data_IF_115786244833
#
_entry.id   IF_115786244833
#
_cell.length_a   1.000
_cell.length_b   1.000
_cell.length_c   1.000
_cell.angle_alpha   90.00
_cell.angle_beta   90.00
_cell.angle_gamma   90.00
#
_symmetry.space_group_name_H-M   'P 1'
#
loop_
_entity.id
_entity.type
_entity.pdbx_description
1 polymer ?
#
# COMPACT_ATOMS: atom_id res chain seq x y z
N UNK A 1 -4.31 -1.50 -24.92
CA UNK A 1 -4.30 -2.81 -25.12
C UNK A 1 -5.86 -3.26 -24.42
N UNK A 2 -5.60 -2.36 -23.53
CA UNK A 2 -7.45 -2.99 -23.09
C UNK A 2 -8.52 -2.30 -24.14
N UNK A 3 -8.22 -1.03 -24.89
CA UNK A 3 -9.33 -0.65 -26.00
C UNK A 3 -9.49 -1.09 -27.05
N UNK A 4 -8.19 -1.81 -27.75
CA UNK A 4 -7.97 -2.97 -28.21
C UNK A 4 -8.64 -4.48 -27.80
N UNK A 5 -9.02 -4.65 -26.91
CA UNK A 5 -9.28 -6.07 -26.48
C UNK A 5 -10.50 -6.47 -25.78
N UNK A 6 -10.77 -5.13 -24.61
CA UNK A 6 -11.83 -5.39 -23.78
C UNK A 6 -12.89 -3.93 -24.56
N UNK A 7 -12.45 -2.92 -25.44
CA UNK A 7 -13.03 -1.73 -25.16
C UNK A 7 -13.19 -0.97 -24.20
N UNK A 8 -12.27 -0.81 -23.43
CA UNK A 8 -12.74 -0.56 -22.02
C UNK A 8 -11.29 0.04 -21.72
N UNK A 9 -11.54 1.50 -20.80
CA UNK A 9 -10.53 2.45 -19.99
C UNK A 9 -10.76 1.85 -18.75
N UNK A 10 -9.60 1.98 -18.09
CA UNK A 10 -8.97 1.64 -16.66
C UNK A 10 -9.90 2.76 -15.67
N UNK A 11 -10.88 1.64 -14.68
CA UNK A 11 -11.94 2.61 -13.43
C UNK A 11 -10.57 2.79 -12.58
N UNK A 12 -10.52 4.44 -12.39
CA UNK A 12 -9.64 5.09 -11.87
C UNK A 12 -10.33 5.80 -9.77
N UNK A 13 -9.85 6.08 -8.94
CA UNK A 13 -11.07 6.33 -8.28
C UNK A 13 -9.33 7.61 -7.11
N UNK A 14 -10.36 8.20 -6.50
CA UNK A 14 -9.60 9.34 -5.49
C UNK A 14 -10.30 9.18 -4.19
N UNK A 15 -10.27 7.82 -3.43
CA UNK A 15 -11.35 8.70 -2.15
C UNK A 15 -10.96 9.30 -1.09
N UNK A 16 -9.72 10.54 -1.36
CA UNK A 16 -9.86 11.59 -1.18
C UNK A 16 -9.98 13.02 -1.62
N UNK A 17 -10.19 12.89 -2.64
CA UNK A 17 -10.33 13.59 -3.94
C UNK A 17 -10.17 15.47 -3.73
N UNK A 18 -10.43 16.02 -2.84
CA UNK A 18 -9.79 17.48 -2.19
C UNK A 18 -10.97 18.11 -3.33
N UNK A 19 -9.84 19.19 -4.10
CA UNK A 19 -10.98 19.98 -5.35
C UNK A 19 -10.90 19.28 -6.36
N UNK A 20 -10.22 17.57 -6.76
CA UNK A 20 -10.31 16.57 -7.52
C UNK A 20 -9.33 16.69 -8.72
N UNK A 21 -7.78 17.18 -8.42
CA UNK A 21 -6.33 17.89 -8.61
C UNK A 21 -6.41 16.70 -9.59
N UNK A 22 -5.92 15.37 -8.41
CA UNK A 22 -5.26 14.35 -9.40
C UNK A 22 -6.70 13.58 -10.71
N UNK A 23 -7.91 14.34 -10.11
CA UNK A 23 -8.48 13.33 -11.22
C UNK A 23 -8.69 13.83 -12.50
N UNK A 24 -8.79 15.71 -12.61
CA UNK A 24 -8.82 15.98 -13.44
C UNK A 24 -7.02 15.86 -14.49
N UNK A 25 -5.53 15.95 -13.74
CA UNK A 25 -4.46 15.54 -14.35
C UNK A 25 -4.95 14.01 -14.74
N UNK A 26 -5.58 13.13 -14.34
CA UNK A 26 -5.80 11.38 -14.84
C UNK A 26 -7.26 12.02 -16.43
N UNK A 27 -7.46 12.69 -16.15
CA UNK A 27 -8.29 13.42 -17.42
C UNK A 27 -7.88 13.30 -18.45
N UNK A 28 -6.74 14.33 -18.48
CA UNK A 28 -5.69 14.95 -19.16
C UNK A 28 -4.70 13.89 -19.75
N UNK A 29 -4.01 13.21 -18.55
CA UNK A 29 -2.93 12.24 -19.03
C UNK A 29 -4.06 11.27 -19.71
N UNK A 30 -4.86 10.45 -19.26
CA UNK A 30 -5.27 9.32 -20.32
C UNK A 30 -5.65 9.86 -22.12
N UNK A 31 -6.28 11.08 -21.95
CA UNK A 31 -6.60 11.49 -23.44
C UNK A 31 -5.73 12.12 -23.91
N UNK A 32 -4.42 12.90 -23.41
CA UNK A 32 -3.19 12.87 -24.10
C UNK A 32 -2.43 11.66 -24.82
N UNK A 33 -2.48 10.93 -23.86
CA UNK A 33 -2.09 9.47 -24.15
C UNK A 33 -2.57 8.69 -25.17
N UNK A 34 -3.82 8.63 -25.00
CA UNK A 34 -4.71 7.65 -25.91
C UNK A 34 -4.90 8.41 -27.64
N UNK A 35 -5.73 9.57 -27.01
CA UNK A 35 -5.83 10.50 -28.64
C UNK A 35 -4.55 10.68 -29.35
N UNK A 36 -4.06 11.36 -28.86
CA UNK A 36 -2.80 12.35 -29.60
C UNK A 36 -1.81 11.68 -29.33
N UNK A 37 -1.16 10.92 -28.58
CA UNK A 37 0.16 10.45 -28.78
C UNK A 37 0.26 8.80 -29.03
N UNK A 38 -0.40 8.02 -28.74
CA UNK A 38 -0.79 6.58 -29.12
C UNK A 38 -2.04 5.91 -29.87
N UNK A 39 -2.96 6.85 -30.19
CA UNK A 39 -3.24 6.53 -31.30
C UNK A 39 -2.83 5.47 -32.40
N UNK A 40 -2.27 5.75 -32.85
CA UNK A 40 -1.40 4.78 -33.87
C UNK A 40 -1.63 3.00 -33.78
N UNK A 41 -1.38 3.22 -32.10
CA UNK A 41 -1.48 2.04 -31.25
C UNK A 41 -2.90 1.05 -31.75
N UNK A 42 -3.19 1.86 -32.02
CA UNK A 42 -5.05 1.48 -31.51
C UNK A 42 -5.29 0.33 -32.76
N UNK A 43 -6.10 -0.84 -32.81
CA UNK A 43 -6.58 -1.68 -34.27
C UNK A 43 -7.38 -1.09 -34.97
N UNK A 44 -7.41 -1.06 -36.18
CA UNK A 44 -8.22 -0.48 -37.15
C UNK A 44 -9.59 -1.39 -37.70
N UNK A 45 -9.78 -1.78 -36.28
CA UNK A 45 -11.10 -2.73 -36.50
C UNK A 45 -12.31 -1.83 -35.97
N UNK A 46 -13.80 -1.82 -36.89
CA UNK A 46 -15.21 -1.26 -36.94
C UNK A 46 -15.03 -0.82 -34.95
N UNK A 47 -15.32 -2.36 -34.21
CA UNK A 47 -15.58 -1.85 -33.03
C UNK A 47 -14.46 -1.18 -32.16
N UNK A 48 -13.51 -0.78 -32.46
CA UNK A 48 -12.55 -0.43 -31.65
C UNK A 48 -12.51 0.98 -31.98
N UNK A 49 -12.45 1.44 -33.25
CA UNK A 49 -12.77 2.54 -34.18
C UNK A 49 -14.07 3.47 -33.04
N UNK A 50 -15.10 2.64 -33.18
CA UNK A 50 -16.57 2.82 -32.78
C UNK A 50 -16.59 3.40 -31.72
N UNK A 51 -16.00 2.83 -30.44
CA UNK A 51 -15.79 3.14 -28.87
C UNK A 51 -14.67 3.66 -29.09
N UNK A 52 -13.43 4.36 -29.84
CA UNK A 52 -12.51 5.23 -29.57
C UNK A 52 -13.45 6.83 -29.96
N UNK A 53 -14.44 6.74 -30.93
CA UNK A 53 -15.46 7.78 -30.99
C UNK A 53 -16.10 8.03 -30.38
N UNK A 54 -17.10 6.93 -29.30
CA UNK A 54 -17.88 7.22 -28.45
C UNK A 54 -16.91 7.82 -27.23
N UNK A 55 -15.66 7.46 -26.74
CA UNK A 55 -15.16 8.03 -25.74
C UNK A 55 -14.33 9.27 -25.56
N UNK A 56 -14.24 9.88 -27.11
CA UNK A 56 -13.08 10.70 -27.17
C UNK A 56 -13.67 12.17 -27.89
N UNK A 57 -14.32 11.25 -29.21
CA UNK A 57 -15.34 12.21 -29.43
C UNK A 57 -16.39 12.77 -29.24
N UNK A 58 -17.12 14.34 -29.70
CA UNK A 58 -16.19 15.34 -30.51
C UNK A 58 -15.13 16.02 -29.60
N UNK A 59 -14.69 16.52 -30.42
CA UNK A 59 -13.22 17.02 -29.69
C UNK A 59 -13.41 18.23 -28.33
N UNK A 60 -14.57 18.69 -28.50
CA UNK A 60 -15.03 19.87 -27.85
C UNK A 60 -15.55 19.28 -26.48
N UNK A 61 -15.35 17.29 -26.57
CA UNK A 61 -15.99 17.08 -25.07
C UNK A 61 -14.75 15.77 -25.14
N UNK A 62 -13.72 15.37 -25.43
CA UNK A 62 -12.66 14.52 -25.54
C UNK A 62 -12.43 14.08 -23.88
N UNK A 63 -12.78 14.42 -22.95
CA UNK A 63 -12.96 13.68 -21.44
C UNK A 63 -13.96 13.73 -20.89
N UNK A 64 -15.29 13.56 -21.76
CA UNK A 64 -16.66 12.95 -21.57
C UNK A 64 -16.50 11.32 -21.02
N UNK A 65 -15.73 10.29 -21.49
CA UNK A 65 -15.85 8.98 -20.93
C UNK A 65 -14.89 9.14 -19.61
N UNK A 66 -14.51 10.95 -18.59
CA UNK A 66 -14.21 9.81 -17.41
C UNK A 66 -15.37 10.23 -16.16
N UNK A 67 -16.76 10.27 -17.25
CA UNK A 67 -18.17 10.08 -16.57
C UNK A 67 -18.75 8.70 -16.04
N UNK A 68 -17.66 7.93 -16.73
CA UNK A 68 -18.09 6.43 -16.76
C UNK A 68 -17.09 5.60 -15.51
N UNK A 69 -15.53 6.17 -15.94
CA UNK A 69 -14.48 5.26 -15.25
C UNK A 69 -13.60 6.14 -14.61
N UNK A 70 -14.06 7.47 -13.85
CA UNK A 70 -13.65 8.28 -12.59
C UNK A 70 -13.75 8.64 -11.93
N UNK A 71 -13.73 8.25 -10.75
CA UNK A 71 -14.44 8.45 -9.47
C UNK A 71 -13.49 8.90 -8.57
N UNK A 72 -14.23 9.99 -7.55
CA UNK A 72 -14.02 10.94 -6.43
C UNK A 72 -14.94 10.59 -5.08
N UNK A 73 -14.03 10.62 -4.08
CA UNK A 73 -14.86 11.05 -2.54
C UNK A 73 -14.37 11.99 -1.71
N UNK A 74 -14.70 12.74 -1.23
CA UNK A 74 -14.31 14.34 -0.27
C UNK A 74 -15.29 13.60 0.63
N UNK A 75 -15.07 13.97 2.04
CA UNK A 75 -15.57 14.67 2.97
C UNK A 75 -16.39 16.28 3.31
N UNK A 76 -15.43 16.48 2.65
CA UNK A 76 -15.70 18.19 3.06
C UNK A 76 -16.91 18.87 1.98
N UNK A 77 -17.63 19.03 1.74
CA UNK A 77 -18.88 19.99 1.34
C UNK A 77 -18.39 20.76 0.25
N UNK A 78 -17.51 21.88 0.62
CA UNK A 78 -17.04 22.97 -0.27
C UNK A 78 -16.10 22.10 -1.16
N UNK A 79 -15.17 21.32 -0.57
CA UNK A 79 -14.13 20.98 -1.85
C UNK A 79 -14.77 19.93 -2.64
N UNK A 80 -15.43 18.58 -2.06
CA UNK A 80 -16.12 18.17 -2.99
C UNK A 80 -17.20 18.72 -3.78
N UNK A 81 -18.16 19.85 -3.42
CA UNK A 81 -18.72 20.83 -4.90
C UNK A 81 -17.65 21.19 -5.42
N UNK A 82 -16.57 21.78 -5.38
CA UNK A 82 -15.45 22.59 -5.69
C UNK A 82 -15.31 21.26 -7.19
N UNK A 83 -14.58 20.34 -6.38
CA UNK A 83 -14.38 19.19 -7.63
C UNK A 83 -15.44 18.56 -8.37
N UNK A 84 -16.56 18.97 -7.78
CA UNK A 84 -17.94 18.41 -9.08
C UNK A 84 -17.63 19.62 -10.18
N UNK A 85 -17.44 21.46 -9.64
CA UNK A 85 -17.76 22.03 -10.61
C UNK A 85 -16.55 22.05 -11.27
N UNK A 86 -15.63 21.78 -10.80
CA UNK A 86 -14.07 21.36 -11.89
C UNK A 86 -13.79 20.49 -12.72
N UNK A 87 -14.97 19.51 -12.52
CA UNK A 87 -14.61 17.64 -13.42
C UNK A 87 -15.97 18.38 -14.94
N UNK A 88 -16.74 19.24 -14.05
CA UNK A 88 -17.80 19.29 -15.54
C UNK A 88 -17.23 20.65 -16.14
N UNK A 89 -16.11 21.82 -15.85
CA UNK A 89 -15.84 22.44 -16.16
C UNK A 89 -14.45 21.74 -16.93
N UNK A 90 -13.79 20.92 -16.97
CA UNK A 90 -13.07 19.86 -17.68
C UNK A 90 -14.01 18.91 -18.33
N UNK A 91 -15.05 18.77 -18.69
CA UNK A 91 -15.41 18.06 -19.85
C UNK A 91 -16.00 17.10 -19.23
N UNK A 92 -16.26 16.37 -18.23
CA UNK A 92 -16.42 15.23 -18.18
C UNK A 92 -17.80 14.42 -18.21
N UNK A 93 -18.57 15.47 -18.18
CA UNK A 93 -19.98 15.54 -18.58
C UNK A 93 -20.97 14.57 -17.43
N UNK A 94 -20.69 13.87 -16.55
CA UNK A 94 -21.21 13.96 -15.26
C UNK A 94 -20.29 13.27 -13.57
N UNK A 95 -21.16 13.92 -12.39
CA UNK A 95 -20.02 13.69 -11.54
C UNK A 95 -19.75 12.44 -10.96
N UNK A 96 -19.12 11.64 -10.76
CA UNK A 96 -18.53 10.53 -10.31
C UNK A 96 -17.99 11.05 -8.60
N UNK A 97 -18.60 12.23 -7.98
CA UNK A 97 -17.79 12.23 -6.82
C UNK A 97 -18.53 12.29 -6.16
N UNK A 98 -18.77 11.92 -4.85
CA UNK A 98 -19.35 11.40 -3.70
C UNK A 98 -19.17 12.90 -2.66
N UNK A 99 -19.53 13.23 -2.42
CA UNK A 99 -19.51 14.15 -0.72
C UNK A 99 -20.12 13.28 0.71
N UNK A 100 -19.17 12.68 1.04
CA UNK A 100 -19.08 11.65 1.68
C UNK A 100 -17.85 11.03 2.51
N UNK A 101 -17.63 11.11 3.82
CA UNK A 101 -16.75 10.04 4.33
C UNK A 101 -15.64 9.13 3.38
N UNK A 102 -14.82 9.34 3.32
CA UNK A 102 -14.14 7.89 2.36
C UNK A 102 -14.07 6.36 2.89
N UNK A 103 -14.28 6.59 4.24
CA UNK A 103 -13.79 5.16 5.03
C UNK A 103 -15.55 4.98 5.27
N UNK A 104 -16.59 4.95 4.38
CA UNK A 104 -17.92 4.77 4.70
C UNK A 104 -17.85 3.16 3.97
N UNK A 105 -19.03 2.52 4.54
CA UNK A 105 -19.09 0.95 3.63
C UNK A 105 -19.90 1.38 2.19
N UNK A 106 -19.48 0.98 1.72
CA UNK A 106 -19.86 0.86 0.26
C UNK A 106 -21.17 0.97 -0.06
N UNK A 107 -22.42 0.01 0.78
CA UNK A 107 -23.50 0.46 0.58
C UNK A 107 -24.24 2.21 0.68
N UNK A 108 -23.22 2.94 1.25
CA UNK A 108 -23.77 4.42 1.37
C UNK A 108 -23.20 5.06 0.44
N UNK A 109 -22.48 5.00 -0.59
CA UNK A 109 -21.98 5.36 -1.75
C UNK A 109 -23.47 5.66 -2.88
N UNK A 110 -24.55 6.18 -2.53
CA UNK A 110 -25.45 5.85 -3.81
C UNK A 110 -25.39 7.20 -5.02
N UNK A 111 -25.93 6.70 -6.19
CA UNK A 111 -26.00 7.37 -7.10
C UNK A 111 -27.13 7.28 -8.18
N UNK A 112 -27.55 8.14 -8.29
CA UNK A 112 -29.33 7.83 -9.26
C UNK A 112 -29.02 7.64 -10.45
N UNK A 113 -27.84 7.98 -11.28
CA UNK A 113 -27.84 7.48 -12.41
C UNK A 113 -26.60 6.21 -12.46
N UNK A 114 -27.08 4.74 -13.38
CA UNK A 114 -26.07 4.02 -13.33
C UNK A 114 -25.38 4.01 -14.68
N UNK A 115 -23.98 3.39 -14.63
CA UNK A 115 -23.92 2.11 -13.18
C UNK A 115 -22.88 3.04 -12.44
N UNK A 116 -23.32 2.12 -11.23
CA UNK A 116 -22.62 2.84 -9.55
C UNK A 116 -21.61 1.59 -9.29
N UNK A 117 -20.23 1.63 -10.00
CA UNK A 117 -19.34 0.52 -9.37
C UNK A 117 -18.67 0.92 -8.03
N UNK A 118 -18.86 1.78 -7.13
CA UNK A 118 -18.46 2.57 -6.18
C UNK A 118 -19.23 1.83 -5.20
N UNK A 119 -20.84 0.88 -4.97
CA UNK A 119 -21.59 0.81 -4.17
C UNK A 119 -21.44 -0.73 -4.58
N UNK A 120 -20.94 -1.55 -5.01
CA UNK A 120 -20.53 -2.23 -5.43
C UNK A 120 -19.94 -3.06 -4.43
N UNK A 121 -20.24 -3.90 -3.50
CA UNK A 121 -19.01 -4.80 -2.64
C UNK A 121 -19.42 -6.55 -2.62
N UNK A 122 -18.50 -7.19 -2.22
CA UNK A 122 -18.81 -8.69 -1.85
C UNK A 122 -17.95 -8.57 -0.50
N UNK A 123 -18.09 -10.28 -0.14
CA UNK A 123 -17.41 -9.97 1.04
C UNK A 123 -15.78 -11.07 0.64
N UNK A 124 -14.84 -11.24 0.99
CA UNK A 124 -13.79 -11.98 0.83
C UNK A 124 -12.62 -12.61 1.85
N UNK A 125 -12.88 -13.84 2.18
CA UNK A 125 -12.02 -14.56 3.05
C UNK A 125 -10.91 -14.33 3.50
N UNK A 126 -10.44 -13.85 2.34
CA UNK A 126 -8.76 -13.25 2.56
C UNK A 126 -8.28 -12.11 3.43
N UNK A 127 -9.47 -11.87 3.59
CA UNK A 127 -9.90 -10.26 3.91
C UNK A 127 -10.70 -10.43 5.34
N UNK A 128 -10.56 -11.41 6.05
CA UNK A 128 -11.30 -11.74 7.43
C UNK A 128 -12.76 -11.44 6.77
N UNK A 129 -13.34 -12.04 5.57
CA UNK A 129 -14.83 -12.04 5.74
C UNK A 129 -14.81 -10.57 5.34
N UNK A 130 -14.25 -9.73 5.10
CA UNK A 130 -14.71 -8.19 5.48
C UNK A 130 -15.18 -7.74 4.10
N UNK A 131 -15.63 -6.35 3.50
CA UNK A 131 -16.19 -6.24 2.40
C UNK A 131 -14.91 -5.72 1.41
N UNK A 132 -15.17 -5.77 0.45
CA UNK A 132 -14.46 -5.67 -0.67
C UNK A 132 -15.28 -5.11 -1.98
N UNK A 133 -15.17 -4.30 -2.90
CA UNK A 133 -15.14 -3.52 -3.90
C UNK A 133 -14.90 -4.09 -5.09
N UNK A 134 -13.33 -4.26 -5.19
CA UNK A 134 -12.70 -4.72 -6.09
C UNK A 134 -13.31 -4.16 -7.89
N UNK A 135 -13.61 -3.09 -7.89
CA UNK A 135 -13.96 -2.82 -9.28
C UNK A 135 -13.09 -2.02 -9.88
N UNK A 136 -12.02 -0.81 -9.38
CA UNK A 136 -10.83 -0.10 -9.20
C UNK A 136 -9.39 -0.95 -10.01
N UNK A 137 -8.90 -0.12 -10.86
CA UNK A 137 -7.61 -0.07 -11.27
C UNK A 137 -6.35 0.36 -10.71
N UNK A 138 -6.66 1.57 -11.05
CA UNK A 138 -6.03 2.70 -10.38
C UNK A 138 -6.83 3.43 -8.89
N UNK A 139 -5.91 3.87 -7.72
CA UNK A 139 -6.05 4.41 -6.66
C UNK A 139 -4.83 5.20 -7.09
N UNK A 140 -5.39 6.48 -6.98
CA UNK A 140 -4.27 7.77 -6.87
C UNK A 140 -4.86 8.43 -5.71
N UNK A 141 -4.59 8.86 -4.39
CA UNK A 141 -5.06 9.49 -3.55
C UNK A 141 -3.78 10.32 -2.65
N UNK A 142 -4.19 11.49 -1.84
CA UNK A 142 -3.25 11.79 -1.07
C UNK A 142 -4.52 11.88 -0.26
N UNK A 143 -4.55 10.67 0.97
CA UNK A 143 -5.58 10.95 1.88
C UNK A 143 -5.38 11.74 3.19
N UNK A 144 -6.01 12.81 4.01
CA UNK A 144 -5.38 13.80 4.85
C UNK A 144 -5.06 13.08 5.80
N UNK A 145 -3.91 14.01 6.61
CA UNK A 145 -3.35 13.26 7.76
C UNK A 145 -4.04 13.70 9.29
N UNK A 146 -4.26 12.98 9.93
CA UNK A 146 -4.45 12.69 11.32
C UNK A 146 -5.81 13.19 11.88
N UNK A 147 -6.89 12.96 10.49
CA UNK A 147 -8.04 13.47 10.69
C UNK A 147 -8.68 12.50 11.76
N UNK A 148 -9.46 13.96 12.69
CA UNK A 148 -10.75 12.92 13.14
C UNK A 148 -12.12 12.38 12.59
N UNK A 149 -12.05 11.30 12.29
CA UNK A 149 -13.15 10.69 11.54
C UNK A 149 -14.50 10.65 12.70
N UNK A 150 -15.82 11.30 11.92
CA UNK A 150 -16.87 11.82 11.80
C UNK A 150 -17.94 10.40 13.37
N UNK A 151 -18.78 10.26 13.58
CA UNK A 151 -18.75 9.69 14.51
C UNK A 151 -19.85 8.62 14.11
N UNK A 152 -20.58 8.37 12.39
CA UNK A 152 -20.85 7.55 11.90
C UNK A 152 -20.47 6.76 11.40
N UNK A 153 -18.79 7.16 10.45
CA UNK A 153 -17.94 6.62 10.17
C UNK A 153 -17.55 5.68 11.27
N UNK A 154 -16.97 6.62 13.12
CA UNK A 154 -16.52 5.68 13.90
C UNK A 154 -17.75 4.10 14.24
N UNK A 155 -18.86 4.29 13.99
CA UNK A 155 -19.49 3.24 13.94
C UNK A 155 -19.47 1.78 13.24
N UNK A 156 -18.75 1.86 11.94
CA UNK A 156 -18.63 0.87 10.85
C UNK A 156 -16.82 0.39 10.91
N UNK A 157 -16.24 0.69 12.11
CA UNK A 157 -14.76 0.81 11.39
C UNK A 157 -14.56 -0.35 11.59
N UNK A 158 -14.42 -1.41 12.70
CA UNK A 158 -14.33 -2.16 13.62
C UNK A 158 -15.36 -3.63 12.12
N UNK A 159 -16.28 -3.52 12.09
CA UNK A 159 -16.97 -4.20 10.77
C UNK A 159 -16.09 -3.97 9.53
N UNK A 160 -15.95 -2.83 8.71
CA UNK A 160 -15.21 -2.68 7.65
C UNK A 160 -13.90 -2.98 7.66
N UNK A 161 -12.92 -2.66 8.64
CA UNK A 161 -12.02 -2.75 8.55
C UNK A 161 -11.41 -3.56 9.71
N UNK A 162 -9.95 -4.38 9.30
CA UNK A 162 -9.16 -5.60 10.11
C UNK A 162 -8.80 -4.47 11.42
N UNK A 163 -8.07 -3.14 11.06
CA UNK A 163 -7.49 -2.27 12.12
C UNK A 163 -8.53 -1.01 12.14
N UNK A 164 -10.14 -1.21 11.97
CA UNK A 164 -10.92 -0.76 12.61
C UNK A 164 -10.93 0.23 13.87
N UNK A 165 -10.25 -0.76 14.76
CA UNK A 165 -10.24 -0.56 16.00
C UNK A 165 -9.38 0.26 16.95
N UNK A 166 -8.19 0.53 15.63
CA UNK A 166 -7.38 1.84 15.72
C UNK A 166 -7.31 3.07 15.34
N UNK A 167 -8.11 3.11 15.10
CA UNK A 167 -8.90 4.20 14.77
C UNK A 167 -7.94 5.30 14.08
N UNK A 168 -6.81 5.28 13.19
CA UNK A 168 -5.50 5.50 12.75
C UNK A 168 -5.93 5.92 11.44
N UNK A 169 -6.72 6.87 11.31
CA UNK A 169 -7.16 7.80 9.54
C UNK A 169 -6.38 7.06 8.63
N UNK A 170 -4.91 7.28 8.63
CA UNK A 170 -4.25 6.95 7.19
C UNK A 170 -4.20 5.38 7.31
N UNK A 171 -3.71 4.58 7.99
CA UNK A 171 -3.87 3.57 8.05
C UNK A 171 -5.33 2.62 7.21
N UNK A 172 -6.36 3.25 7.88
CA UNK A 172 -7.25 2.62 7.39
C UNK A 172 -7.61 3.20 6.00
N UNK A 173 -6.78 4.21 5.44
CA UNK A 173 -6.79 4.49 4.17
C UNK A 173 -6.16 3.72 3.19
N UNK A 174 -5.46 3.07 3.77
CA UNK A 174 -4.11 1.93 3.12
C UNK A 174 -5.45 0.71 2.52
N UNK A 175 -5.95 0.30 4.11
CA UNK A 175 -7.17 -0.88 3.92
C UNK A 175 -7.95 -0.19 2.91
N UNK A 176 -8.58 0.62 2.71
CA UNK A 176 -9.74 1.21 1.81
C UNK A 176 -9.14 0.98 0.44
N UNK A 177 -7.69 1.46 0.16
CA UNK A 177 -7.44 1.19 -1.11
C UNK A 177 -7.64 -0.06 -1.41
N UNK A 178 -6.50 -1.02 -0.69
CA UNK A 178 -7.16 -2.52 -0.58
C UNK A 178 -8.38 -3.31 -1.16
N UNK A 179 -9.47 -2.48 -0.46
CA UNK A 179 -10.56 -3.10 -0.77
C UNK A 179 -11.52 -2.33 -2.02
N UNK A 180 -11.10 -1.34 -2.64
CA UNK A 180 -11.35 -0.68 -3.79
C UNK A 180 -10.62 -1.36 -5.17
N UNK A 181 -9.57 -1.60 -5.00
CA UNK A 181 -8.60 -2.33 -6.03
C UNK A 181 -8.88 -3.38 -6.29
N UNK A 182 -9.23 -4.12 -7.41
CA UNK A 182 -9.11 -5.35 -8.16
C UNK A 182 -8.15 -6.05 -8.30
N UNK A 183 -7.94 -7.38 -7.94
CA UNK A 183 -6.16 -7.75 -7.94
C UNK A 183 -5.53 -7.62 -9.55
N UNK A 184 -4.55 -7.27 -8.99
CA UNK A 184 -3.27 -6.52 -10.18
C UNK A 184 -3.32 -5.28 -10.62
N UNK A 185 -4.54 -4.53 -9.42
CA UNK A 185 -4.67 -3.46 -9.44
C UNK A 185 -3.53 -2.43 -9.20
N UNK A 186 -3.34 -0.82 -9.21
CA UNK A 186 -2.03 -0.61 -9.03
C UNK A 186 -2.46 0.87 -8.21
N UNK A 187 -1.64 1.06 -7.38
CA UNK A 187 -1.84 2.62 -6.71
C UNK A 187 -0.52 3.24 -6.74
N UNK A 188 -0.85 4.90 -6.47
CA UNK A 188 0.32 6.07 -6.73
C UNK A 188 -0.48 6.68 -5.37
N UNK A 189 0.11 7.01 -3.99
CA UNK A 189 -0.83 7.60 -3.02
C UNK A 189 0.75 7.97 -2.73
N UNK A 190 0.46 9.47 -1.93
CA UNK A 190 1.01 10.32 -0.69
C UNK A 190 1.07 9.54 0.84
N UNK A 191 1.58 9.05 1.41
CA UNK A 191 1.52 8.53 2.90
C UNK A 191 2.61 9.71 3.73
N UNK A 192 2.53 9.95 5.37
CA UNK A 192 3.58 10.61 5.84
C UNK A 192 4.92 9.13 6.26
N UNK A 193 5.78 9.74 6.24
CA UNK A 193 6.70 9.17 6.66
C UNK A 193 7.02 8.05 8.04
N UNK A 194 6.14 8.43 8.63
CA UNK A 194 5.48 7.35 10.18
C UNK A 194 5.55 6.25 9.86
N UNK A 195 4.51 5.93 8.14
CA UNK A 195 3.81 5.04 8.18
C UNK A 195 5.23 3.90 7.67
N UNK A 196 6.24 4.21 7.54
CA UNK A 196 7.48 3.72 6.79
C UNK A 196 8.70 3.37 8.11
N UNK A 197 8.97 4.07 9.27
CA UNK A 197 9.96 4.26 10.16
C UNK A 197 9.11 3.78 11.29
N UNK A 198 7.84 4.24 12.39
CA UNK A 198 7.61 4.13 13.61
C UNK A 198 7.32 2.37 13.93
N UNK A 199 7.65 2.08 14.83
CA UNK A 199 7.16 0.61 15.57
C UNK A 199 5.82 0.58 15.22
N UNK A 200 4.90 1.88 15.99
CA UNK A 200 3.36 1.79 16.02
C UNK A 200 2.79 0.84 14.67
N UNK A 201 2.93 2.06 13.70
CA UNK A 201 2.82 1.38 12.57
C UNK A 201 3.46 0.19 11.65
N UNK A 202 4.26 -0.74 12.33
CA UNK A 202 4.99 -1.90 12.25
C UNK A 202 3.80 -2.92 11.57
N UNK A 203 2.54 -3.04 11.74
CA UNK A 203 1.27 -3.73 12.04
C UNK A 203 0.77 -3.29 10.36
N UNK A 204 0.63 -1.96 9.82
CA UNK A 204 -0.03 -1.67 8.59
C UNK A 204 1.15 -1.91 7.63
N UNK A 205 2.50 -2.23 7.95
CA UNK A 205 3.67 -2.32 6.69
C UNK A 205 3.50 -3.93 6.48
N UNK A 206 3.00 -4.77 7.83
CA UNK A 206 2.88 -6.15 7.20
C UNK A 206 1.69 -6.15 6.70
N UNK A 207 0.38 -5.87 6.80
CA UNK A 207 -0.86 -5.36 5.78
C UNK A 207 -0.10 -5.05 4.14
N UNK A 208 0.43 -4.19 4.27
CA UNK A 208 0.81 -3.74 2.50
C UNK A 208 1.58 -4.70 2.10
N UNK A 209 2.90 -5.44 3.09
CA UNK A 209 3.54 -6.60 2.39
C UNK A 209 2.70 -7.74 1.91
N UNK A 210 1.77 -8.23 2.88
CA UNK A 210 0.67 -9.20 2.57
C UNK A 210 -0.22 -9.10 1.51
N UNK A 211 -0.29 -7.91 1.54
CA UNK A 211 -1.85 -7.75 0.21
C UNK A 211 -1.42 -7.12 -1.11
N UNK A 212 -0.25 -6.59 -1.29
CA UNK A 212 0.64 -5.62 -2.22
C UNK A 212 2.08 -5.94 -2.21
N UNK A 213 2.26 -6.02 -3.76
CA UNK A 213 3.98 -6.02 -3.90
C UNK A 213 4.33 -4.32 -4.10
N UNK A 214 5.04 -3.88 -3.42
CA UNK A 214 5.63 -2.93 -3.35
C UNK A 214 6.44 -2.64 -4.43
N UNK A 215 5.95 -1.48 -5.29
CA UNK A 215 6.86 -1.23 -6.39
C UNK A 215 8.24 -0.15 -6.21
N UNK A 216 7.84 0.76 -5.70
CA UNK A 216 8.23 2.18 -5.68
C UNK A 216 7.81 2.63 -3.96
N UNK A 217 9.00 3.54 -3.41
CA UNK A 217 8.82 4.45 -2.35
C UNK A 217 9.52 5.32 -2.75
N UNK A 218 9.49 6.94 -2.55
CA UNK A 218 10.10 7.41 -3.37
C UNK A 218 10.10 8.98 -2.20
N UNK A 219 10.78 9.10 -1.15
CA UNK A 219 10.77 9.94 0.07
C UNK A 219 10.45 11.46 -0.54
N UNK A 220 10.41 12.49 -0.07
CA UNK A 220 9.76 13.72 -0.69
C UNK A 220 10.52 14.50 0.71
N UNK A 221 10.99 15.77 0.22
CA UNK A 221 11.40 16.87 1.13
C UNK A 221 10.32 17.55 2.12
N UNK A 222 10.82 17.46 3.71
CA UNK A 222 9.56 18.05 4.46
C UNK A 222 9.24 19.32 3.84
N UNK A 223 9.39 20.12 3.21
CA UNK A 223 8.83 21.35 2.76
C UNK A 223 7.90 21.04 1.56
N UNK A 224 7.47 19.77 1.21
CA UNK A 224 6.66 19.60 0.17
C UNK A 224 5.24 20.15 0.03
N UNK A 225 4.68 20.00 1.47
CA UNK A 225 3.37 20.18 1.94
C UNK A 225 2.94 21.51 2.53
N UNK A 226 4.50 22.33 2.85
CA UNK A 226 4.75 23.36 3.75
C UNK A 226 3.84 24.27 2.24
N UNK A 227 2.76 25.79 2.91
CA UNK A 227 2.49 25.84 4.63
C UNK A 227 1.70 25.47 5.37
N UNK A 228 1.56 23.83 4.86
CA UNK A 228 -0.56 23.27 5.22
C UNK A 228 0.18 22.16 6.49
N UNK A 229 1.29 21.54 5.88
CA UNK A 229 1.80 20.59 7.10
C UNK A 229 3.29 20.82 7.07
N UNK A 230 4.07 20.31 8.10
CA UNK A 230 5.42 19.98 7.93
C UNK A 230 5.87 18.73 8.18
N UNK A 231 4.74 17.86 8.07
CA UNK A 231 5.15 16.45 7.84
C UNK A 231 6.00 15.87 6.71
N UNK A 232 7.23 15.81 7.17
CA UNK A 232 7.72 14.51 5.83
C UNK A 232 6.63 13.44 5.28
N UNK A 233 6.68 13.38 4.02
CA UNK A 233 5.93 12.31 3.46
C UNK A 233 7.06 11.34 2.14
N UNK A 234 6.22 10.25 1.96
CA UNK A 234 6.22 9.75 0.59
C UNK A 234 5.92 9.08 -0.32
N UNK A 235 6.31 9.07 -1.72
CA UNK A 235 5.47 8.26 -2.84
C UNK A 235 5.45 7.06 -2.44
N UNK A 236 4.27 6.07 -2.39
CA UNK A 236 4.27 4.19 -2.32
C UNK A 236 3.32 4.12 -3.75
N UNK A 237 4.21 3.62 -4.36
CA UNK A 237 3.67 2.54 -5.28
C UNK A 237 3.55 1.45 -5.04
N UNK A 238 2.25 0.75 -5.71
CA UNK A 238 2.15 -0.52 -5.36
C UNK A 238 1.00 -0.75 -6.27
N UNK A 239 1.02 -2.71 -6.48
CA UNK A 239 0.06 -3.81 -6.83
C UNK A 239 -0.32 -4.36 -5.72
N UNK A 240 -1.83 -4.27 -6.18
CA UNK A 240 -2.58 -5.07 -5.21
C UNK A 240 -2.27 -6.76 -5.73
N UNK A 241 -1.97 -7.80 -4.51
CA UNK A 241 -1.91 -9.34 -5.10
C UNK A 241 -3.05 -9.98 -5.48
N UNK A 242 -2.90 -10.55 -6.00
CA UNK A 242 -3.76 -11.42 -6.65
C UNK A 242 -4.39 -12.88 -5.21
N UNK A 243 -5.34 -13.14 -5.41
CA UNK A 243 -5.58 -13.82 -4.53
C UNK A 243 -4.60 -15.34 -4.42
N UNK A 244 -3.91 -15.70 -5.14
CA UNK A 244 -3.10 -17.13 -5.40
C UNK A 244 -2.23 -16.31 -4.56
N UNK A 245 -1.09 -14.83 -4.87
CA UNK A 245 0.24 -14.32 -3.92
C UNK A 245 -0.28 -14.21 -2.66
N UNK A 246 -1.49 -13.79 -2.33
CA UNK A 246 -2.16 -13.74 -0.88
C UNK A 246 -2.28 -15.08 -0.03
N UNK A 247 -2.32 -16.46 -0.84
CA UNK A 247 -2.86 -17.46 -0.58
C UNK A 247 -1.72 -18.11 -0.39
N UNK A 248 -0.77 -17.99 -0.75
CA UNK A 248 1.21 -18.46 -0.97
C UNK A 248 1.74 -17.81 0.28
N UNK A 249 1.74 -16.13 0.47
CA UNK A 249 1.60 -15.68 1.92
C UNK A 249 1.24 -16.27 3.07
N UNK A 250 0.46 -17.02 3.13
CA UNK A 250 -0.54 -17.43 4.43
C UNK A 250 -0.28 -18.57 4.24
N UNK A 251 0.02 -19.37 2.90
CA UNK A 251 1.08 -20.79 3.49
C UNK A 251 2.69 -20.86 4.11
N UNK A 252 3.50 -19.23 3.77
CA UNK A 252 4.29 -19.81 4.18
C UNK A 252 4.18 -18.83 5.70
N UNK A 253 3.45 -17.71 5.71
CA UNK A 253 3.41 -17.36 7.14
C UNK A 253 2.60 -18.50 7.91
N UNK A 254 2.15 -19.46 7.48
CA UNK A 254 1.58 -20.55 8.72
C UNK A 254 2.84 -21.59 8.83
N UNK A 255 3.87 -22.00 7.91
CA UNK A 255 5.03 -22.78 7.46
C UNK A 255 5.85 -22.49 8.55
N UNK A 256 5.99 -21.00 8.35
CA UNK A 256 7.07 -20.24 9.44
C UNK A 256 7.12 -20.01 11.15
N UNK A 257 5.45 -19.88 11.14
CA UNK A 257 4.89 -19.81 12.27
C UNK A 257 5.26 -20.99 13.00
N UNK A 258 4.76 -22.04 12.42
CA UNK A 258 4.97 -23.44 13.21
C UNK A 258 6.22 -23.77 13.63
N UNK A 259 7.34 -23.26 12.57
CA UNK A 259 8.59 -23.15 12.93
C UNK A 259 8.69 -22.59 14.00
N UNK A 260 8.65 -20.97 14.34
CA UNK A 260 9.08 -20.21 15.73
C UNK A 260 8.51 -20.59 16.69
N UNK A 261 7.19 -21.11 16.81
CA UNK A 261 6.47 -21.80 18.14
C UNK A 261 7.01 -23.36 18.09
N UNK A 262 7.42 -23.82 17.60
CA UNK A 262 8.64 -25.19 17.73
C UNK A 262 9.41 -24.74 18.17
N UNK A 263 10.63 -23.50 17.94
CA UNK A 263 12.03 -23.32 18.55
C UNK A 263 11.58 -23.00 19.40
N UNK A 264 10.92 -21.65 19.70
CA UNK A 264 10.36 -21.09 21.42
C UNK A 264 10.11 -22.06 22.22
N UNK A 265 9.49 -22.80 21.88
CA UNK A 265 9.35 -24.01 22.99
C UNK A 265 10.58 -24.66 23.44
N UNK A 266 11.55 -25.04 22.43
CA UNK A 266 12.46 -25.82 22.58
C UNK A 266 13.56 -24.63 23.67
N UNK A 267 13.54 -23.62 23.09
CA UNK A 267 14.21 -22.96 23.37
C UNK A 267 14.39 -22.00 24.84
N UNK A 268 13.37 -21.77 25.12
CA UNK A 268 12.54 -21.84 26.69
C UNK A 268 12.84 -22.79 27.35
N UNK A 269 12.50 -24.46 26.93
CA UNK A 269 13.07 -25.68 27.64
C UNK A 269 14.87 -25.74 28.01
N UNK A 270 15.56 -25.09 27.10
CA UNK A 270 16.91 -25.37 27.10
C UNK A 270 17.25 -24.46 27.92
N UNK A 271 16.73 -23.03 28.04
CA UNK A 271 16.83 -21.99 29.63
C UNK A 271 16.62 -22.67 30.82
N UNK A 272 14.90 -23.72 31.15
CA UNK A 272 14.55 -24.65 31.98
C UNK A 272 16.25 -25.62 32.17
N UNK A 273 16.34 -26.09 31.09
CA UNK A 273 17.40 -27.37 31.79
C UNK A 273 18.62 -26.55 32.79
N UNK A 274 19.54 -25.36 31.48
CA UNK A 274 20.60 -24.99 31.50
C UNK A 274 20.83 -23.72 32.76
N UNK A 275 19.75 -23.00 32.59
CA UNK A 275 19.37 -22.21 33.51
C UNK A 275 19.41 -22.21 35.12
N UNK A 276 17.80 -22.45 35.13
CA UNK A 276 17.09 -23.68 36.22
C UNK A 276 17.72 -24.53 37.00
N UNK A 277 18.31 -25.48 35.70
CA UNK A 277 18.40 -26.72 36.69
C UNK A 277 17.31 -27.83 36.37
N UNK A 278 16.51 -27.59 35.50
CA UNK A 278 15.37 -28.98 35.32
C UNK A 278 15.68 -30.03 34.19
N UNK A 279 15.24 -31.47 35.23
CA UNK A 279 15.69 -32.51 34.52
C UNK A 279 15.27 -32.04 32.88
N UNK A 280 16.22 -32.56 31.82
CA UNK A 280 15.81 -32.80 30.48
C UNK A 280 14.72 -33.95 29.87
N UNK A 281 15.63 -35.10 30.60
CA UNK A 281 14.50 -36.42 30.27
C UNK A 281 12.97 -35.94 30.25
N UNK A 282 12.61 -34.84 31.64
CA UNK A 282 10.98 -34.84 31.90
C UNK A 282 10.41 -33.99 31.00
N UNK A 283 10.95 -33.35 29.58
CA UNK A 283 10.73 -32.41 29.28
C UNK A 283 10.79 -32.94 27.70
N UNK A 284 9.57 -33.29 26.80
CA UNK A 284 9.05 -34.03 25.64
C UNK A 284 9.70 -33.70 24.44
N UNK A 285 9.86 -32.34 24.47
CA UNK A 285 10.42 -31.07 23.00
C UNK A 285 11.62 -31.07 22.77
N UNK A 286 12.58 -31.87 23.99
CA UNK A 286 13.84 -31.62 23.74
C UNK A 286 14.92 -33.04 24.54
N UNK A 287 14.22 -33.63 25.09
CA UNK A 287 14.56 -35.05 25.75
C UNK A 287 15.45 -35.63 25.13
N UNK A 288 15.64 -36.18 23.36
CA UNK A 288 16.61 -36.59 22.88
C UNK A 288 17.95 -35.86 22.01
N UNK A 289 17.22 -34.27 22.14
CA UNK A 289 18.37 -33.35 22.20
C UNK A 289 19.84 -33.91 21.60
N UNK A 290 20.56 -33.90 20.82
CA UNK A 290 21.97 -33.39 21.46
C UNK A 290 22.76 -32.53 21.49
N UNK A 291 23.83 -32.06 22.03
CA UNK A 291 24.29 -30.32 21.81
C UNK A 291 24.31 -29.60 20.76
N UNK A 292 24.85 -30.57 19.40
CA UNK A 292 24.65 -30.57 18.27
C UNK A 292 23.23 -29.27 17.73
N UNK A 293 22.30 -30.38 18.12
CA UNK A 293 21.08 -29.97 18.08
C UNK A 293 20.59 -29.03 18.39
N UNK A 294 21.06 -28.74 19.94
CA UNK A 294 20.25 -27.40 20.76
C UNK A 294 21.15 -26.05 20.51
N UNK A 295 22.53 -26.39 19.99
CA UNK A 295 23.37 -25.13 19.33
C UNK A 295 22.33 -24.71 17.81
N UNK A 296 22.10 -25.53 17.40
CA UNK A 296 21.54 -25.58 15.80
C UNK A 296 20.14 -24.62 16.12
N UNK A 297 19.19 -24.65 17.26
CA UNK A 297 18.28 -24.72 17.68
C UNK A 297 18.05 -23.17 18.13
N UNK A 298 19.07 -22.93 18.72
CA UNK A 298 19.01 -21.73 19.18
C UNK A 298 19.88 -20.54 18.36
N UNK A 299 20.70 -21.14 17.47
CA UNK A 299 20.99 -20.29 16.96
C UNK A 299 19.95 -20.13 15.77
N UNK A 300 19.19 -20.29 15.14
CA UNK A 300 17.95 -20.55 14.49
C UNK A 300 17.12 -19.99 14.78
N UNK A 301 16.66 -19.96 16.00
CA UNK A 301 15.64 -18.79 17.04
C UNK A 301 16.47 -17.38 16.92
N UNK A 302 17.91 -17.03 17.39
CA UNK A 302 18.12 -15.90 17.57
C UNK A 302 18.26 -15.23 16.44
N UNK A 303 19.08 -16.10 15.36
CA UNK A 303 19.34 -15.18 14.01
C UNK A 303 20.26 -14.32 14.22
N UNK A 304 20.06 -13.14 14.09
CA UNK A 304 21.23 -11.75 14.15
C UNK A 304 21.22 -11.61 15.32
N UNK A 305 20.56 -11.94 16.37
CA UNK A 305 20.98 -11.86 17.79
C UNK A 305 22.55 -12.09 18.57
N UNK A 306 22.82 -12.87 17.37
CA UNK A 306 24.28 -13.71 18.07
C UNK A 306 25.10 -13.51 16.76
N UNK A 307 26.45 -13.33 17.39
CA UNK A 307 27.69 -13.11 16.03
C UNK A 307 28.51 -14.27 16.14
N UNK A 308 29.47 -14.40 15.26
CA UNK A 308 30.46 -15.50 15.24
C UNK A 308 30.88 -16.00 16.26
N UNK A 309 31.73 -14.87 17.30
CA UNK A 309 32.11 -15.25 18.71
C UNK A 309 31.24 -15.73 19.66
N UNK A 310 30.06 -15.44 19.43
CA UNK A 310 28.77 -16.23 20.44
C UNK A 310 28.80 -17.56 20.03
N UNK A 311 29.02 -18.18 19.04
CA UNK A 311 28.53 -19.88 18.64
C UNK A 311 29.74 -20.65 19.47
N UNK A 312 30.92 -19.80 19.75
CA UNK A 312 32.04 -20.23 20.64
C UNK A 312 31.60 -20.76 22.09
N UNK A 313 31.22 -19.97 22.55
CA UNK A 313 30.36 -20.33 24.08
C UNK A 313 29.52 -21.65 24.24
N UNK A 314 29.63 -21.63 25.75
CA UNK A 314 29.34 -22.68 26.09
C UNK A 314 27.78 -23.10 25.82
N UNK A 315 26.55 -23.77 25.77
CA UNK A 315 25.42 -23.48 25.82
C UNK A 315 25.09 -22.62 27.07
N UNK A 316 25.15 -22.77 28.14
CA UNK A 316 25.03 -22.40 29.03
C UNK A 316 25.03 -20.89 29.38
N UNK A 317 26.37 -20.68 28.70
CA UNK A 317 26.77 -19.21 28.48
C UNK A 317 25.99 -18.37 27.92
N UNK A 318 26.00 -18.84 26.53
CA UNK A 318 25.19 -18.50 25.42
C UNK A 318 23.94 -18.04 25.57
N UNK A 319 23.14 -18.87 26.66
CA UNK A 319 21.72 -18.85 26.53
C UNK A 319 21.56 -17.58 27.87
N UNK A 320 22.94 -17.70 28.77
CA UNK A 320 22.90 -16.56 30.12
C UNK A 320 22.99 -15.04 29.01
N UNK A 321 23.72 -15.45 27.91
CA UNK A 321 24.23 -13.84 27.12
C UNK A 321 22.76 -13.40 26.62
N UNK A 322 22.06 -14.70 25.73
CA UNK A 322 21.14 -13.79 25.19
C UNK A 322 19.43 -13.88 25.90
N UNK A 323 19.77 -14.32 26.99
CA UNK A 323 17.98 -14.25 28.00
C UNK A 323 17.47 -13.32 27.71
N UNK A 324 17.76 -12.06 27.47
CA UNK A 324 17.01 -10.70 27.18
C UNK A 324 16.03 -10.80 25.96
N UNK A 325 17.28 -11.56 24.68
CA UNK A 325 16.45 -11.42 23.52
C UNK A 325 15.60 -12.69 23.74
N UNK A 326 15.98 -13.75 24.21
CA UNK A 326 14.78 -15.18 24.00
C UNK A 326 13.71 -14.37 24.74
N UNK A 327 13.36 -14.08 25.83
CA UNK A 327 12.06 -13.41 26.59
C UNK A 327 11.56 -12.45 25.54
N UNK A 328 12.22 -11.68 24.64
CA UNK A 328 11.73 -10.67 23.87
C UNK A 328 11.15 -10.98 22.96
N UNK A 329 11.76 -12.32 22.08
CA UNK A 329 11.43 -12.86 21.56
C UNK A 329 10.41 -13.28 21.39
N UNK A 330 9.84 -14.46 22.47
CA UNK A 330 9.13 -15.10 22.96
C UNK A 330 7.98 -14.13 23.24
N UNK A 331 7.86 -12.85 23.46
CA UNK A 331 6.84 -12.30 23.94
C UNK A 331 5.52 -12.98 23.06
N UNK A 332 4.15 -12.28 23.55
CA UNK A 332 2.89 -12.55 22.61
C UNK A 332 3.24 -11.42 22.07
N UNK A 333 2.97 -11.26 20.38
CA UNK A 333 2.43 -10.27 19.66
C UNK A 333 1.17 -9.48 20.09
N UNK A 334 1.41 -8.19 19.86
CA UNK A 334 0.00 -7.70 20.25
C UNK A 334 -0.91 -7.66 19.08
N UNK A 335 -0.82 -7.62 17.72
CA UNK A 335 -1.08 -7.84 16.46
C UNK A 335 -2.53 -8.46 15.82
N UNK A 336 -2.34 -10.03 15.70
CA UNK A 336 -2.81 -10.98 15.65
C UNK A 336 -3.78 -12.01 16.61
N UNK A 337 -3.48 -11.93 17.82
CA UNK A 337 -3.54 -12.99 18.57
C UNK A 337 -2.85 -14.55 18.30
N UNK A 338 -2.43 -14.49 17.57
CA UNK A 338 -1.09 -15.74 17.27
C UNK A 338 0.24 -15.86 18.59
N UNK A 339 0.73 -16.52 18.75
CA UNK A 339 1.83 -17.17 19.29
C UNK A 339 2.72 -16.80 18.95
N UNK A 340 3.52 -15.77 17.84
CA UNK A 340 4.63 -15.82 17.45
C UNK A 340 5.03 -14.45 16.71
N UNK A 341 6.53 -14.09 17.15
CA UNK A 341 6.90 -13.33 16.50
C UNK A 341 7.12 -12.46 15.07
N UNK A 342 6.54 -11.43 14.93
CA UNK A 342 5.51 -11.46 13.58
C UNK A 342 7.08 -10.74 13.10
N UNK A 343 8.13 -10.18 13.40
CA UNK A 343 9.15 -9.91 12.22
C UNK A 343 10.04 -11.10 12.17
N UNK A 344 10.39 -11.97 13.37
CA UNK A 344 10.93 -13.16 12.98
C UNK A 344 10.17 -14.00 11.92
N UNK A 345 9.08 -14.10 11.80
CA UNK A 345 8.55 -15.07 10.50
C UNK A 345 8.55 -14.42 9.47
N UNK A 346 7.90 -13.11 8.75
CA UNK A 346 7.98 -11.79 8.38
C UNK A 346 9.82 -12.36 7.23
N UNK A 347 10.79 -12.40 8.38
CA UNK A 347 11.93 -12.23 7.97
C UNK A 347 12.21 -13.31 7.22
N UNK A 348 11.49 -14.64 7.14
CA UNK A 348 11.62 -15.82 6.53
C UNK A 348 10.68 -15.89 4.79
N UNK A 349 9.10 -14.97 5.85
CA UNK A 349 8.83 -14.94 4.16
C UNK A 349 9.56 -14.18 3.42
N UNK A 350 9.96 -13.08 4.04
CA UNK A 350 10.42 -12.22 2.72
C UNK A 350 11.73 -12.46 2.15
N UNK A 351 12.37 -13.24 2.57
CA UNK A 351 13.60 -14.41 2.02
C UNK A 351 12.95 -15.37 0.77
N UNK A 352 11.53 -16.03 0.91
CA UNK A 352 10.93 -16.71 -0.24
C UNK A 352 9.86 -15.69 -1.15
N UNK A 353 9.76 -14.94 -0.51
CA UNK A 353 8.94 -13.71 -1.48
C UNK A 353 9.77 -12.53 -1.76
N UNK A 354 10.81 -12.90 -1.85
CA UNK A 354 11.95 -11.56 -2.63
C UNK A 354 11.31 -10.70 -3.56
N UNK A 355 11.60 -9.84 -3.65
CA UNK A 355 11.58 -8.19 -4.56
C UNK A 355 12.43 -7.39 -4.53
N UNK A 356 12.95 -6.69 -5.77
CA UNK A 356 13.33 -5.13 -5.72
C UNK A 356 12.07 -4.34 -5.38
N UNK A 357 12.92 -3.38 -4.96
CA UNK A 357 11.48 -1.63 -4.10
C UNK A 357 12.67 -1.29 -4.62
N UNK A 358 12.10 -0.28 -6.06
CA UNK A 358 12.77 1.25 -6.20
C UNK A 358 12.43 2.23 -5.13
N UNK A 359 13.77 2.24 -4.47
CA UNK A 359 13.81 3.47 -3.54
C UNK A 359 14.92 4.71 -4.15
N UNK A 360 14.18 5.59 -3.99
CA UNK A 360 14.70 7.19 -3.78
C UNK A 360 14.65 8.17 -2.98
N UNK A 361 15.31 8.92 -3.09
CA UNK A 361 15.06 10.26 -1.58
C UNK A 361 15.08 11.92 -2.95
N UNK A 362 13.93 12.90 -3.10
CA UNK A 362 14.35 13.78 -3.38
C UNK A 362 14.64 15.20 -2.79
N UNK A 363 15.69 15.49 -3.20
CA UNK A 363 15.97 16.76 -2.15
C UNK A 363 15.32 17.68 -2.78
N UNK A 364 14.99 18.13 -3.84
CA UNK A 364 14.18 19.40 -4.45
C UNK A 364 12.87 18.30 -5.17
N UNK A 365 12.17 19.69 -5.27
CA UNK A 365 10.84 19.22 -5.72
C UNK A 365 10.02 20.39 -7.11
N UNK A 366 11.31 21.00 -7.31
CA UNK A 366 10.94 22.03 -8.41
C UNK A 366 10.68 23.75 -8.08
N UNK A 367 10.25 23.67 -6.68
CA UNK A 367 9.93 25.13 -5.85
C UNK A 367 10.38 24.76 -4.03
N UNK A 368 10.40 26.13 -3.72
CA UNK A 368 10.68 26.54 -2.19
C UNK A 368 9.47 26.91 -1.58
N UNK A 369 8.30 26.80 -0.91
CA UNK A 369 7.10 27.50 -0.64
C UNK A 369 7.41 28.15 0.72
N UNK A 370 7.24 30.04 0.79
CA UNK A 370 7.79 30.77 1.99
C UNK A 370 6.47 31.40 2.33
N UNK A 371 6.60 32.12 3.38
CA UNK A 371 5.46 33.34 3.75
C UNK A 371 5.36 34.35 2.42
N UNK A 372 6.59 34.72 1.86
CA UNK A 372 6.65 35.90 0.45
C UNK A 372 6.32 34.91 -0.49
N UNK A 373 5.57 33.83 -0.70
CA UNK A 373 5.73 33.11 -2.33
C UNK A 373 6.01 31.82 -2.69
N UNK A 374 6.18 31.93 -3.68
CA UNK A 374 7.38 30.33 -3.97
C UNK A 374 8.49 30.82 -4.95
N UNK A 375 9.62 30.17 -4.38
CA UNK A 375 10.69 29.98 -4.72
C UNK A 375 11.18 29.26 -6.12
N UNK A 376 11.42 29.27 -7.05
CA UNK A 376 11.98 28.21 -8.21
C UNK A 376 12.85 27.36 -7.32
N UNK A 377 13.08 26.19 -7.62
CA UNK A 377 14.43 25.37 -7.28
C UNK A 377 14.37 24.12 -7.92
N UNK A 378 15.94 23.53 -8.34
CA UNK A 378 16.22 22.46 -8.99
C UNK A 378 15.16 21.28 -8.85
N UNK A 379 14.40 20.38 -9.83
CA UNK A 379 13.44 19.22 -9.51
C UNK A 379 14.30 18.27 -9.83
N UNK A 380 14.52 17.16 -8.62
CA UNK A 380 15.03 15.65 -8.90
C UNK A 380 13.95 14.58 -9.57
N UNK A 381 12.14 14.95 -9.18
CA UNK A 381 11.56 13.80 -9.41
C UNK A 381 11.14 14.11 -11.14
N UNK A 382 10.93 14.89 -11.82
CA UNK A 382 11.19 14.77 -13.22
C UNK A 382 11.55 16.48 -13.77
N UNK A 383 11.66 15.92 -15.26
CA UNK A 383 12.01 16.76 -15.96
C UNK A 383 11.04 17.48 -16.86
N UNK A 384 10.83 18.57 -17.04
CA UNK A 384 9.90 19.36 -17.82
C UNK A 384 10.73 19.67 -18.91
N UNK A 385 9.62 20.07 -20.12
CA UNK A 385 10.20 20.42 -21.43
C UNK A 385 8.40 20.98 -22.24
N UNK A 386 9.11 22.05 -22.67
CA UNK A 386 7.56 22.78 -23.07
C UNK A 386 6.43 22.92 -22.29
N UNK A 387 6.37 23.14 -21.01
CA UNK A 387 5.07 22.78 -20.35
C UNK A 387 5.22 21.60 -19.78
N UNK A 388 5.82 20.75 -19.82
CA UNK A 388 5.40 19.20 -19.97
C UNK A 388 6.04 18.15 -19.22
N UNK A 389 5.77 17.10 -18.28
CA UNK A 389 6.85 16.27 -17.22
C UNK A 389 7.19 15.71 -18.53
N UNK A 390 8.50 15.34 -19.11
CA UNK A 390 9.51 14.33 -19.63
C UNK A 390 9.41 13.17 -19.12
N UNK A 391 8.42 12.01 -19.70
CA UNK A 391 8.71 10.76 -19.01
C UNK A 391 9.69 9.89 -19.97
N UNK A 392 10.22 10.66 -21.33
CA UNK A 392 11.24 10.12 -21.96
C UNK A 392 12.68 9.00 -21.49
N UNK A 393 12.60 7.85 -22.03
CA UNK A 393 13.74 7.20 -21.67
C UNK A 393 14.92 7.37 -21.54
N UNK A 394 15.23 8.71 -21.75
CA UNK A 394 16.43 9.44 -22.04
C UNK A 394 16.89 10.14 -20.57
N UNK A 395 15.86 10.91 -19.85
CA UNK A 395 15.87 11.56 -18.42
C UNK A 395 16.56 10.85 -17.23
N UNK A 396 17.10 11.26 -16.65
CA UNK A 396 17.76 10.86 -15.11
C UNK A 396 17.38 11.15 -13.91
N UNK A 397 16.17 11.79 -14.45
CA UNK A 397 14.94 11.87 -13.31
C UNK A 397 14.28 10.76 -12.40
N UNK A 398 14.01 10.87 -11.25
CA UNK A 398 13.27 9.98 -10.37
C UNK A 398 12.35 9.36 -11.23
N UNK A 399 11.34 9.93 -11.42
CA UNK A 399 10.05 9.63 -12.80
C UNK A 399 10.68 8.37 -13.59
N UNK A 400 12.03 9.24 -14.25
CA UNK A 400 12.22 8.37 -15.55
C UNK A 400 12.73 6.89 -15.47
N UNK A 401 13.74 7.26 -14.19
CA UNK A 401 14.32 6.02 -13.87
C UNK A 401 13.31 5.04 -12.91
N UNK A 402 12.39 5.40 -12.56
CA UNK A 402 11.19 4.68 -11.79
C UNK A 402 10.54 3.99 -12.89
N UNK A 403 10.09 4.73 -14.32
CA UNK A 403 9.57 4.30 -15.12
C UNK A 403 10.18 3.37 -15.78
N UNK A 404 11.82 3.16 -16.04
CA UNK A 404 12.28 2.43 -16.62
C UNK A 404 12.59 1.00 -15.71
N UNK A 405 12.92 0.91 -13.97
CA UNK A 405 13.18 0.27 -13.56
C UNK A 405 12.07 -1.07 -13.04
N UNK A 406 11.14 -0.31 -12.97
CA UNK A 406 9.39 -1.14 -12.71
C UNK A 406 8.81 -1.35 -13.44
N UNK A 407 8.96 -3.15 -13.11
CA UNK A 407 7.69 -3.66 -13.69
C UNK A 407 6.39 -4.04 -13.08
N UNK A 408 5.51 -3.94 -13.95
CA UNK A 408 4.22 -3.73 -13.03
C UNK A 408 3.05 -4.84 -13.10
#
# INVERSE_FOLDING_TARGET
NRLNEDRELPYIIDPACGSGTFLIEVMKTITKEIKYQRKHLLKNNKQVQDRFEELFMPDHKEHRWARDYVYGIDANFDLGTAAKVNMILHGDGSMNIFVKDGLLPFRFYDKVTAPNFLKQYETEENYLGKEINGQFEIVISNPPFSVELDNETKRYLSQSFIYGDKKNSENLFIERWYQLLKPGGRMGIVLPESVFDTTENKYIRLFLFKYFWIKAVVSLPQLTFEPYTSTKTSLLFAKKKTTKEIEEWDNLWTKYGKEFQTLKTRVENYVEVYLTGKDKSKLPSIKNHTETEIRKNIERYLKNFIEDEDKKLKIKELLQKCQEEIIELGAKSNLNDEWVNEWWVFGEVSKEMDYSIFMAEAENIGYKRTKRGEKPMPNDLFEEKDGKIDLSDRGDKILNLLKKTIEW
#
